data_IF_349855038153
#
_entry.id   IF_349855038153
#
_cell.length_a   1.000
_cell.length_b   1.000
_cell.length_c   1.000
_cell.angle_alpha   90.00
_cell.angle_beta   90.00
_cell.angle_gamma   90.00
#
_symmetry.space_group_name_H-M   'P 1'
#
loop_
_entity.id
_entity.type
_entity.pdbx_description
1 polymer ?
#
# COMPACT_ATOMS: atom_id res chain seq x y z
N UNK A 1 -23.33 0.02 -0.21
CA UNK A 1 -21.93 0.34 0.85
C UNK A 1 -22.06 -1.03 1.38
N UNK A 2 -20.72 -1.02 1.95
CA UNK A 2 -19.90 -2.65 2.32
C UNK A 2 -20.21 -2.46 4.30
N UNK A 3 -20.79 -3.90 4.32
CA UNK A 3 -20.76 -4.07 5.79
C UNK A 3 -19.72 -4.39 6.49
N UNK A 4 -19.23 -4.40 7.17
CA UNK A 4 -18.22 -4.65 8.09
C UNK A 4 -16.83 -3.91 7.76
N UNK A 5 -17.03 -2.46 6.62
CA UNK A 5 -16.00 -2.24 6.93
C UNK A 5 -15.48 -0.90 7.93
N UNK A 6 -14.27 -0.56 7.82
CA UNK A 6 -13.39 0.46 8.62
C UNK A 6 -14.19 1.62 9.10
N UNK A 7 -14.52 2.97 8.24
CA UNK A 7 -15.36 3.45 9.29
C UNK A 7 -16.91 4.25 8.00
N UNK A 8 -17.81 5.26 8.31
CA UNK A 8 -18.53 6.05 7.00
C UNK A 8 -19.89 4.95 7.58
N UNK A 9 -20.71 6.16 6.41
CA UNK A 9 -22.43 5.10 7.00
C UNK A 9 -22.26 3.89 6.23
N UNK A 10 -23.10 3.27 6.41
CA UNK A 10 -23.27 2.09 6.09
C UNK A 10 -24.89 1.40 5.21
N UNK A 11 -25.85 2.64 5.31
CA UNK A 11 -26.62 2.51 4.03
C UNK A 11 -26.59 4.16 3.33
N UNK A 12 -27.10 4.37 2.41
CA UNK A 12 -27.39 5.41 1.04
C UNK A 12 -28.41 6.76 2.34
N UNK A 13 -29.51 6.05 3.09
CA UNK A 13 -30.50 6.70 3.92
C UNK A 13 -29.75 7.52 4.89
N UNK A 14 -28.83 6.87 5.45
CA UNK A 14 -27.70 7.31 6.60
C UNK A 14 -27.13 8.36 6.71
N UNK A 15 -26.15 8.17 4.75
CA UNK A 15 -25.13 9.33 4.48
C UNK A 15 -26.11 10.67 4.05
N UNK A 16 -27.16 10.21 3.21
CA UNK A 16 -28.28 11.65 2.89
C UNK A 16 -28.99 12.20 4.17
N UNK A 17 -28.94 11.42 4.99
CA UNK A 17 -29.50 11.80 6.41
C UNK A 17 -28.13 12.82 7.22
N UNK A 18 -26.84 12.14 7.17
CA UNK A 18 -26.03 12.80 7.69
C UNK A 18 -25.96 14.21 7.11
N UNK A 19 -25.83 13.94 5.45
CA UNK A 19 -25.61 15.35 4.61
C UNK A 19 -26.33 16.45 5.04
N UNK A 20 -27.30 15.79 5.20
CA UNK A 20 -28.86 17.07 5.38
C UNK A 20 -28.21 17.76 6.62
N UNK A 21 -28.09 17.01 7.73
CA UNK A 21 -27.89 17.67 8.88
C UNK A 21 -26.49 18.76 8.76
N UNK A 22 -25.30 18.01 7.99
CA UNK A 22 -24.36 18.99 8.45
C UNK A 22 -25.07 20.46 7.32
N UNK A 23 -25.30 19.96 6.46
CA UNK A 23 -26.04 21.55 5.24
C UNK A 23 -26.59 22.25 6.32
N UNK A 24 -27.26 21.83 7.37
CA UNK A 24 -28.21 22.44 8.14
C UNK A 24 -27.46 23.30 9.20
N UNK A 25 -26.52 23.27 9.42
CA UNK A 25 -25.56 23.17 10.66
C UNK A 25 -24.50 24.74 10.15
N UNK A 26 -24.71 26.03 10.53
CA UNK A 26 -24.35 27.24 10.92
C UNK A 26 -22.68 27.16 10.42
N UNK A 27 -22.12 26.33 10.75
CA UNK A 27 -20.35 26.46 11.34
C UNK A 27 -19.91 24.91 10.49
N UNK A 28 -20.91 24.40 9.30
CA UNK A 28 -20.26 23.35 8.64
C UNK A 28 -20.53 24.01 7.11
N UNK A 29 -20.00 23.49 6.27
CA UNK A 29 -20.03 23.60 5.01
C UNK A 29 -19.86 21.60 4.32
N UNK A 30 -20.97 20.85 3.73
CA UNK A 30 -20.98 19.85 2.76
C UNK A 30 -20.01 19.93 1.76
N UNK A 31 -18.90 19.16 1.82
CA UNK A 31 -18.11 19.19 0.42
C UNK A 31 -17.99 18.02 -0.54
N UNK A 32 -18.60 17.55 0.03
CA UNK A 32 -18.78 16.06 -1.17
C UNK A 32 -18.90 14.36 -0.22
N UNK A 33 -17.82 13.84 -0.71
CA UNK A 33 -18.31 11.87 -0.42
C UNK A 33 -16.75 11.61 -0.49
N UNK A 34 -16.61 11.27 0.37
CA UNK A 34 -15.14 10.26 0.92
C UNK A 34 -15.71 8.78 0.48
N UNK A 35 -14.71 8.04 -0.32
CA UNK A 35 -14.65 6.14 -0.26
C UNK A 35 -13.15 5.88 0.26
N UNK A 36 -13.05 4.72 0.44
CA UNK A 36 -11.96 3.87 0.72
C UNK A 36 -11.90 2.23 0.21
N UNK A 37 -11.99 1.88 -0.73
CA UNK A 37 -11.35 1.11 -1.33
C UNK A 37 -10.93 -0.70 -1.10
N UNK A 38 -10.04 0.17 -0.39
CA UNK A 38 -9.03 -0.56 0.27
C UNK A 38 -9.07 -2.06 1.60
N UNK A 39 -10.41 -1.46 1.77
CA UNK A 39 -11.14 -2.48 3.18
C UNK A 39 -11.87 -3.67 2.22
N UNK A 40 -12.13 -3.88 0.81
CA UNK A 40 -12.69 -5.46 0.09
C UNK A 40 -11.42 -6.05 -0.02
N UNK A 41 -11.48 -7.23 0.86
CA UNK A 41 -10.84 -8.61 0.36
C UNK A 41 -11.31 -9.63 -0.01
N UNK A 42 -11.10 -10.33 -0.84
CA UNK A 42 -11.66 -11.86 -1.39
C UNK A 42 -10.73 -12.49 -2.80
N UNK A 43 -11.11 -13.42 -3.36
CA UNK A 43 -10.13 -13.99 -4.53
C UNK A 43 -10.50 -13.30 -5.68
N UNK A 44 -11.85 -12.47 -5.93
CA UNK A 44 -11.94 -11.81 -6.87
C UNK A 44 -12.75 -10.37 -5.93
N UNK A 45 -12.14 -9.30 -5.70
CA UNK A 45 -12.70 -8.16 -5.18
C UNK A 45 -12.62 -6.95 -6.13
N UNK A 46 -12.79 -7.38 -7.45
CA UNK A 46 -12.78 -6.07 -8.83
C UNK A 46 -14.55 -5.64 -8.59
N UNK A 47 -15.37 -6.73 -8.68
CA UNK A 47 -16.53 -6.38 -8.95
C UNK A 47 -17.53 -5.72 -7.90
N UNK A 48 -16.92 -6.04 -6.40
CA UNK A 48 -17.74 -5.50 -5.62
C UNK A 48 -16.96 -3.95 -5.56
N UNK A 49 -15.47 -3.63 -5.44
CA UNK A 49 -15.12 -2.30 -5.64
C UNK A 49 -15.48 -1.66 -7.14
N UNK A 50 -16.10 -2.29 -8.47
CA UNK A 50 -16.64 -1.75 -9.04
C UNK A 50 -18.10 -0.99 -8.55
N UNK A 51 -18.94 -1.91 -8.04
CA UNK A 51 -19.83 -1.55 -7.69
C UNK A 51 -20.08 -0.74 -6.05
N UNK A 52 -19.53 -0.71 -5.80
CA UNK A 52 -19.20 0.08 -4.85
C UNK A 52 -18.71 1.60 -5.70
N UNK A 53 -17.75 1.48 -6.55
CA UNK A 53 -17.38 2.71 -6.94
C UNK A 53 -18.69 3.62 -7.70
N UNK A 54 -19.35 2.68 -8.14
CA UNK A 54 -21.25 3.14 -9.00
C UNK A 54 -21.69 3.83 -8.19
N UNK A 55 -22.11 3.08 -7.30
CA UNK A 55 -22.84 3.03 -5.77
C UNK A 55 -22.79 4.61 -5.42
N UNK A 56 -21.45 4.62 -4.87
CA UNK A 56 -20.59 6.05 -4.67
C UNK A 56 -20.98 7.29 -5.70
N UNK A 57 -20.76 7.27 -7.30
CA UNK A 57 -21.16 8.51 -7.49
C UNK A 57 -22.61 8.46 -7.95
N UNK A 58 -23.64 7.56 -7.94
CA UNK A 58 -24.85 7.52 -7.94
C UNK A 58 -25.04 8.21 -6.84
N UNK A 59 -24.40 8.10 -5.09
CA UNK A 59 -25.07 9.27 -4.40
C UNK A 59 -24.75 10.27 -4.48
N UNK A 60 -23.04 10.70 -4.95
CA UNK A 60 -22.80 12.05 -5.20
C UNK A 60 -23.86 13.26 -5.59
N UNK A 61 -24.47 12.17 -6.88
CA UNK A 61 -25.34 12.83 -7.32
C UNK A 61 -26.82 13.24 -6.55
N UNK A 62 -26.80 12.69 -5.71
CA UNK A 62 -28.01 12.80 -4.96
C UNK A 62 -27.37 14.10 -3.96
N UNK A 63 -26.75 13.48 -3.26
CA UNK A 63 -26.39 14.77 -2.09
C UNK A 63 -25.60 16.37 -2.91
N UNK A 64 -25.44 16.69 -4.46
CA UNK A 64 -25.10 17.89 -4.76
C UNK A 64 -26.12 18.53 -4.53
N UNK A 65 -27.34 18.48 -4.03
CA UNK A 65 -27.82 19.48 -3.86
C UNK A 65 -27.23 20.79 -2.26
N UNK A 66 -26.95 19.35 -1.67
CA UNK A 66 -26.45 19.76 -0.14
C UNK A 66 -25.63 20.06 0.03
N UNK A 67 -24.63 20.12 -1.39
CA UNK A 67 -22.86 20.57 -1.25
C UNK A 67 -22.79 22.28 -1.34
N UNK A 68 -22.27 22.63 -0.71
CA UNK A 68 -22.36 24.81 -1.07
C UNK A 68 -20.73 24.21 -1.48
N UNK A 69 -20.89 24.86 -2.97
CA UNK A 69 -19.82 25.19 -4.25
C UNK A 69 -19.57 23.64 -4.86
N UNK A 70 -18.24 23.70 -5.31
CA UNK A 70 -17.90 22.48 -5.98
C UNK A 70 -17.87 21.25 -5.02
N UNK A 71 -18.49 20.20 -5.59
CA UNK A 71 -18.42 18.49 -4.99
C UNK A 71 -17.16 18.28 -5.41
N UNK A 72 -16.72 17.81 -4.11
CA UNK A 72 -15.47 16.66 -4.14
C UNK A 72 -15.54 15.48 -3.74
N UNK A 73 -15.80 14.57 -4.91
CA UNK A 73 -15.20 13.20 -5.17
C UNK A 73 -14.54 12.55 -4.97
N UNK A 74 -13.83 11.74 -3.76
CA UNK A 74 -12.30 11.81 -3.36
C UNK A 74 -12.44 10.40 -2.98
N UNK A 75 -11.66 9.36 -3.36
CA UNK A 75 -11.33 8.04 -2.60
C UNK A 75 -9.78 7.47 -3.46
N UNK A 76 -9.71 6.15 -3.93
CA UNK A 76 -8.42 5.60 -4.23
C UNK A 76 -7.50 5.31 -3.04
N UNK A 77 -7.31 3.97 -2.96
CA UNK A 77 -5.77 3.58 -2.62
C UNK A 77 -4.68 3.10 -4.13
N UNK A 78 -3.68 2.77 -2.95
CA UNK A 78 -2.32 2.56 -4.08
C UNK A 78 -2.69 1.21 -5.16
N UNK A 79 -3.68 0.47 -4.29
CA UNK A 79 -4.19 -0.62 -5.57
C UNK A 79 -5.11 -0.57 -6.67
N UNK A 80 -6.08 0.30 -6.75
CA UNK A 80 -7.23 0.09 -7.31
C UNK A 80 -7.38 1.83 -8.05
N UNK A 81 -6.31 2.42 -8.19
CA UNK A 81 -7.06 4.09 -8.30
C UNK A 81 -7.03 4.51 -10.16
N UNK A 82 -6.49 3.24 -10.73
CA UNK A 82 -7.31 2.88 -12.29
C UNK A 82 -8.68 2.64 -12.29
N UNK A 83 -9.06 1.95 -11.74
CA UNK A 83 -10.18 1.04 -11.62
C UNK A 83 -11.29 1.98 -10.82
N UNK A 84 -10.49 3.16 -10.36
CA UNK A 84 -11.52 4.36 -9.71
C UNK A 84 -11.57 5.06 -10.23
N UNK A 85 -10.17 5.31 -10.85
CA UNK A 85 -10.55 6.78 -12.12
C UNK A 85 -11.23 6.56 -13.26
N UNK A 86 -11.40 5.54 -14.09
CA UNK A 86 -12.41 5.11 -15.00
C UNK A 86 -13.91 4.96 -14.57
N UNK A 87 -13.78 4.50 -13.57
CA UNK A 87 -15.44 4.21 -13.09
C UNK A 87 -15.73 5.53 -13.25
N UNK A 88 -14.86 6.24 -12.49
CA UNK A 88 -16.01 7.71 -11.68
C UNK A 88 -15.54 8.99 -13.66
N UNK A 89 -14.84 8.64 -14.26
CA UNK A 89 -14.81 9.20 -14.98
C UNK A 89 -15.91 9.10 -16.06
N UNK A 90 -16.70 7.31 -16.24
CA UNK A 90 -17.55 7.65 -17.40
C UNK A 90 -19.18 7.47 -16.06
N UNK A 91 -18.71 7.42 -15.12
CA UNK A 91 -20.12 7.15 -13.74
C UNK A 91 -20.93 8.95 -14.36
N UNK A 92 -21.95 8.90 -14.06
CA UNK A 92 -23.07 9.93 -14.08
C UNK A 92 -22.45 10.33 -12.22
N UNK A 93 -21.95 11.74 -12.65
CA UNK A 93 -21.73 12.57 -11.15
C UNK A 93 -21.96 13.94 -11.32
N UNK A 94 -22.00 14.58 -10.15
CA UNK A 94 -22.53 15.96 -9.82
C UNK A 94 -22.14 16.93 -11.29
N UNK A 95 -22.94 18.28 -11.37
CA UNK A 95 -22.24 18.91 -12.70
C UNK A 95 -21.01 19.92 -12.18
N UNK A 96 -20.60 20.10 -11.15
CA UNK A 96 -19.25 20.53 -10.37
C UNK A 96 -18.50 20.03 -9.85
N UNK A 97 -18.41 18.65 -10.33
CA UNK A 97 -17.73 17.53 -9.47
C UNK A 97 -15.88 17.78 -9.53
N UNK A 98 -14.84 17.49 -8.56
CA UNK A 98 -13.70 17.16 -8.89
C UNK A 98 -13.08 15.52 -8.12
N UNK A 99 -12.59 14.88 -8.72
CA UNK A 99 -12.59 13.89 -8.56
C UNK A 99 -11.19 14.03 -8.03
N UNK A 100 -10.88 13.84 -6.41
CA UNK A 100 -9.39 13.73 -5.92
C UNK A 100 -8.89 11.94 -5.41
N UNK A 101 -8.03 11.74 -6.20
CA UNK A 101 -7.77 10.32 -5.59
C UNK A 101 -6.50 10.34 -4.53
N UNK A 102 -6.02 9.41 -4.00
CA UNK A 102 -5.53 9.65 -2.53
C UNK A 102 -4.39 8.50 -2.42
N UNK A 103 -3.76 7.68 -3.34
CA UNK A 103 -2.59 6.81 -3.21
C UNK A 103 -1.72 7.67 -2.79
N UNK A 104 -1.28 6.24 -1.63
CA UNK A 104 0.22 7.03 -0.72
C UNK A 104 1.29 6.30 -1.29
N UNK A 105 1.16 4.85 -1.04
CA UNK A 105 1.93 4.03 -1.06
C UNK A 105 2.69 3.75 -2.88
N UNK A 106 2.38 5.05 -3.59
CA UNK A 106 3.58 5.15 -4.71
C UNK A 106 4.82 5.82 -4.49
N UNK A 107 4.71 6.42 -3.72
CA UNK A 107 5.88 7.55 -2.89
C UNK A 107 7.58 6.25 -2.61
N UNK A 108 6.62 5.65 -1.18
CA UNK A 108 7.70 5.11 -1.05
C UNK A 108 8.00 3.26 -1.97
N UNK A 109 6.91 2.98 -2.26
CA UNK A 109 6.74 1.37 -2.79
C UNK A 109 7.46 0.36 -2.57
N UNK A 110 7.05 -0.84 -2.63
CA UNK A 110 7.38 -2.00 -2.18
C UNK A 110 7.42 -3.11 -2.83
N UNK A 111 8.35 -4.13 -2.90
CA UNK A 111 8.82 -5.35 -3.54
C UNK A 111 7.40 -5.96 -3.17
N UNK A 112 6.42 -6.19 -2.28
CA UNK A 112 5.72 -6.53 -1.69
C UNK A 112 4.34 -7.12 -1.96
N UNK A 113 3.52 -6.50 -2.00
CA UNK A 113 1.85 -6.39 -2.22
C UNK A 113 1.50 -5.29 -3.23
N UNK A 114 2.60 -4.26 -3.05
CA UNK A 114 2.47 -3.16 -4.09
C UNK A 114 3.22 -3.54 -5.46
N UNK A 115 4.27 -4.03 -6.07
CA UNK A 115 4.79 -4.39 -6.65
C UNK A 115 3.66 -5.64 -7.29
N UNK A 116 2.70 -6.43 -6.52
CA UNK A 116 1.89 -7.27 -7.35
C UNK A 116 1.27 -6.41 -7.89
N UNK A 117 0.41 -5.66 -6.77
CA UNK A 117 -0.83 -5.06 -7.66
C UNK A 117 -0.36 -3.82 -8.79
N UNK A 118 1.04 -2.97 -8.87
CA UNK A 118 1.30 -2.67 -9.90
C UNK A 118 1.72 -4.03 -10.95
N UNK A 119 1.90 -5.12 -10.85
CA UNK A 119 2.05 -5.89 -12.06
C UNK A 119 0.51 -6.40 -12.29
N UNK A 120 -0.50 -6.60 -11.77
CA UNK A 120 -1.56 -6.31 -11.96
C UNK A 120 -2.64 -5.33 -12.69
N UNK A 121 -2.08 -4.14 -12.18
CA UNK A 121 -2.23 -3.20 -12.98
C UNK A 121 -1.65 -2.58 -14.42
N UNK A 122 -0.55 -3.35 -14.15
CA UNK A 122 -0.09 -3.48 -16.17
C UNK A 122 -0.60 -4.30 -16.68
N UNK A 123 -1.14 -5.81 -16.61
CA UNK A 123 -1.58 -6.15 -17.06
C UNK A 123 -3.53 -6.32 -17.53
N UNK A 124 -4.10 -5.15 -16.77
CA UNK A 124 -5.13 -5.09 -16.85
C UNK A 124 -5.63 -3.47 -17.58
N UNK A 125 -4.31 -2.46 -17.39
CA UNK A 125 -4.73 -1.18 -18.24
C UNK A 125 -3.69 -0.96 -18.80
N UNK A 126 -4.09 -1.11 -20.35
CA UNK A 126 -2.95 -0.37 -21.26
C UNK A 126 -2.32 0.63 -21.73
N UNK A 127 -2.79 1.52 -20.60
CA UNK A 127 -2.61 2.70 -20.62
C UNK A 127 -1.19 2.89 -19.61
N UNK A 128 -1.52 2.39 -18.49
CA UNK A 128 -0.06 1.98 -17.70
C UNK A 128 1.17 1.44 -18.39
N UNK A 129 1.26 0.59 -19.72
CA UNK A 129 2.07 0.16 -20.16
C UNK A 129 2.87 1.63 -20.61
N UNK A 130 2.04 2.38 -20.97
CA UNK A 130 2.47 3.37 -22.16
C UNK A 130 3.23 5.00 -21.12
N UNK A 131 2.81 4.81 -19.94
CA UNK A 131 3.33 5.65 -19.14
C UNK A 131 4.78 5.22 -18.66
N UNK A 132 5.32 6.17 -18.87
CA UNK A 132 6.89 6.34 -18.93
C UNK A 132 7.33 6.62 -17.37
N UNK A 133 8.25 5.80 -16.60
CA UNK A 133 8.80 5.47 -15.65
C UNK A 133 8.08 4.61 -14.67
N UNK A 134 8.66 3.13 -14.22
CA UNK A 134 8.14 2.63 -13.04
C UNK A 134 7.90 3.46 -11.57
N UNK A 135 7.21 2.41 -10.71
CA UNK A 135 7.36 2.43 -9.54
C UNK A 135 8.64 1.96 -9.22
N UNK A 136 9.55 2.13 -8.39
CA UNK A 136 10.57 1.78 -7.60
C UNK A 136 10.67 1.78 -6.32
N UNK A 137 10.70 0.63 -5.74
CA UNK A 137 10.88 0.64 -4.35
C UNK A 137 12.00 1.61 -3.93
N UNK A 138 11.69 2.52 -2.81
CA UNK A 138 12.56 3.80 -2.15
C UNK A 138 13.23 3.92 -0.77
N UNK A 139 12.54 2.65 -0.30
CA UNK A 139 12.56 2.37 1.27
C UNK A 139 13.59 1.43 1.59
N UNK A 140 14.64 1.39 2.08
CA UNK A 140 15.32 0.55 2.06
C UNK A 140 15.86 0.32 3.56
N UNK A 141 16.00 -0.89 4.19
CA UNK A 141 16.78 -1.33 5.91
C UNK A 141 18.38 -1.50 5.79
N UNK A 142 19.42 -0.78 6.56
CA UNK A 142 20.51 -1.69 6.31
C UNK A 142 20.63 -2.32 7.72
N UNK A 143 20.96 -3.56 7.69
CA UNK A 143 21.26 -4.49 8.87
C UNK A 143 22.43 -4.87 8.88
N UNK A 144 23.40 -5.17 10.28
CA UNK A 144 24.76 -5.04 10.24
C UNK A 144 24.52 -7.11 11.18
N UNK A 145 25.56 -8.31 10.27
CA UNK A 145 25.56 -9.23 10.64
C UNK A 145 26.53 -9.20 12.34
N UNK A 146 25.60 -9.95 12.72
CA UNK A 146 26.19 -9.89 14.66
C UNK A 146 26.45 -11.54 14.90
N UNK A 147 26.13 -12.56 14.44
CA UNK A 147 26.76 -13.62 13.91
C UNK A 147 26.25 -14.67 12.62
N UNK A 148 27.27 -15.56 12.90
CA UNK A 148 27.45 -16.64 11.88
C UNK A 148 27.39 -18.05 12.46
N UNK A 149 26.15 -18.50 13.11
CA UNK A 149 26.05 -19.85 13.82
C UNK A 149 26.49 -21.23 12.90
N UNK A 150 25.64 -20.98 11.96
CA UNK A 150 25.75 -22.06 10.93
C UNK A 150 26.33 -21.35 9.71
N UNK A 151 26.26 -22.54 8.77
CA UNK A 151 27.07 -21.92 7.31
C UNK A 151 26.08 -21.46 6.47
N UNK A 152 24.92 -21.62 6.77
CA UNK A 152 24.01 -21.35 6.10
C UNK A 152 22.86 -20.15 6.72
N UNK A 153 23.52 -19.58 7.88
CA UNK A 153 22.49 -19.11 8.79
C UNK A 153 23.44 -17.67 9.25
N UNK A 154 22.78 -16.45 9.14
CA UNK A 154 23.38 -15.66 9.40
C UNK A 154 21.83 -15.03 10.57
N UNK A 155 22.72 -14.02 11.18
CA UNK A 155 21.34 -13.15 12.21
C UNK A 155 22.39 -11.78 11.99
N UNK A 156 20.73 -10.63 11.86
CA UNK A 156 21.69 -9.31 11.85
C UNK A 156 20.89 -8.70 12.78
N UNK A 157 21.27 -7.11 12.84
CA UNK A 157 20.61 -6.52 14.30
C UNK A 157 19.35 -5.96 13.74
N UNK A 158 18.40 -6.72 13.33
CA UNK A 158 17.02 -5.84 12.48
C UNK A 158 16.03 -7.25 12.89
N UNK A 159 14.85 -6.74 13.08
CA UNK A 159 13.92 -7.52 13.65
C UNK A 159 12.35 -6.72 13.67
N UNK A 160 11.75 -7.64 14.21
CA UNK A 160 10.05 -7.02 14.73
C UNK A 160 9.97 -5.88 15.23
N UNK A 161 10.96 -5.36 15.79
CA UNK A 161 10.72 -3.72 16.66
C UNK A 161 11.08 -2.73 15.09
N UNK A 162 12.00 -2.96 13.93
CA UNK A 162 12.46 -2.46 13.44
C UNK A 162 11.60 -2.04 11.85
N UNK A 163 10.92 -3.02 12.02
CA UNK A 163 9.81 -3.21 10.38
C UNK A 163 8.95 -3.87 10.71
N UNK A 164 7.41 -4.09 10.47
CA UNK A 164 6.50 -4.27 10.83
C UNK A 164 6.43 -5.87 9.49
N UNK A 165 5.64 -6.65 9.83
CA UNK A 165 5.52 -7.82 9.47
C UNK A 165 4.01 -8.19 8.87
N UNK A 166 2.89 -7.44 9.01
CA UNK A 166 1.76 -7.39 8.84
C UNK A 166 1.42 -8.04 7.00
N UNK A 167 2.25 -7.26 6.44
CA UNK A 167 2.17 -6.85 4.80
C UNK A 167 3.39 -7.92 4.25
N UNK A 168 3.79 -9.18 4.70
CA UNK A 168 4.87 -10.06 5.11
C UNK A 168 6.39 -9.66 5.20
N UNK A 169 7.46 -10.56 5.02
CA UNK A 169 8.97 -10.29 5.82
C UNK A 169 9.73 -9.20 4.89
N UNK A 170 10.50 -8.29 5.42
CA UNK A 170 11.16 -7.71 4.56
C UNK A 170 12.41 -8.29 3.84
N UNK A 171 12.45 -8.21 2.55
CA UNK A 171 13.22 -9.35 1.56
C UNK A 171 15.33 -8.74 1.87
N UNK A 172 15.99 -9.52 1.50
CA UNK A 172 17.11 -8.90 1.34
C UNK A 172 17.66 -9.06 -0.18
N UNK A 173 18.04 -7.86 -0.35
CA UNK A 173 18.31 -7.38 -1.86
C UNK A 173 19.43 -7.24 -2.11
N UNK A 174 20.41 -7.31 -1.04
CA UNK A 174 22.13 -6.95 -1.40
C UNK A 174 23.27 -7.28 -0.13
N UNK A 175 23.99 -7.51 0.08
CA UNK A 175 24.86 -8.15 1.04
C UNK A 175 26.42 -7.70 0.95
N UNK A 176 27.19 -6.64 1.76
CA UNK A 176 27.81 -6.24 1.52
C UNK A 176 29.12 -6.52 2.25
N UNK A 177 30.13 -6.61 1.95
CA UNK A 177 31.65 -7.25 2.58
C UNK A 177 32.93 -6.53 2.12
N UNK A 178 33.48 -6.07 2.41
CA UNK A 178 35.05 -5.61 2.07
C UNK A 178 34.56 -4.62 0.75
N UNK A 179 33.90 -3.64 1.11
CA UNK A 179 33.32 -2.62 0.13
C UNK A 179 33.07 -3.28 -1.77
N UNK A 180 32.68 -5.11 -1.44
CA UNK A 180 31.79 -5.42 -2.25
C UNK A 180 30.60 -5.51 -1.76
N UNK A 181 30.25 -5.54 -3.27
CA UNK A 181 28.76 -5.95 -3.37
C UNK A 181 28.02 -7.30 -3.67
N UNK A 182 27.24 -7.95 -3.40
CA UNK A 182 26.65 -8.97 -3.49
C UNK A 182 25.48 -9.22 -3.52
N UNK A 183 24.67 -9.66 -4.51
CA UNK A 183 22.91 -9.86 -4.22
C UNK A 183 22.62 -11.44 -3.32
N UNK A 184 21.74 -10.82 -2.37
CA UNK A 184 21.65 -11.51 -1.18
C UNK A 184 20.54 -12.28 -1.51
N UNK A 185 20.01 -13.68 -1.25
CA UNK A 185 18.35 -14.48 -1.33
C UNK A 185 18.18 -14.45 0.19
N UNK A 186 16.72 -14.44 0.32
CA UNK A 186 16.08 -15.04 1.44
C UNK A 186 15.77 -14.62 2.74
N UNK A 187 14.96 -14.38 3.22
CA UNK A 187 14.35 -14.08 4.69
C UNK A 187 13.60 -15.52 4.80
N UNK A 188 13.96 -15.77 6.28
CA UNK A 188 12.65 -17.00 6.44
C UNK A 188 12.13 -16.73 7.88
N UNK A 189 12.76 -16.05 8.68
CA UNK A 189 12.41 -16.19 9.96
C UNK A 189 12.79 -14.59 10.91
N UNK A 190 12.03 -14.31 11.71
CA UNK A 190 12.18 -13.07 12.29
C UNK A 190 11.49 -13.42 13.86
N UNK A 191 12.66 -13.33 14.69
CA UNK A 191 12.20 -13.46 16.02
C UNK A 191 12.09 -12.37 16.90
N UNK A 192 11.16 -12.53 18.81
CA UNK A 192 10.43 -11.74 18.90
C UNK A 192 11.49 -10.81 20.03
N UNK A 193 12.70 -10.92 20.14
CA UNK A 193 13.29 -10.55 21.56
C UNK A 193 15.05 -10.12 20.82
N UNK A 194 15.25 -10.88 19.71
CA UNK A 194 16.86 -10.30 19.14
C UNK A 194 16.66 -10.96 17.54
N UNK A 195 17.21 -10.02 16.76
CA UNK A 195 17.32 -10.21 15.43
C UNK A 195 16.19 -10.91 14.44
N UNK A 196 16.35 -10.70 13.14
CA UNK A 196 16.31 -11.45 12.36
C UNK A 196 17.05 -12.83 11.87
N UNK A 197 17.19 -14.19 11.48
CA UNK A 197 17.58 -14.71 10.99
C UNK A 197 17.87 -14.76 9.11
N UNK A 198 18.76 -14.66 8.91
CA UNK A 198 18.42 -14.12 7.63
C UNK A 198 19.23 -15.91 6.91
N UNK A 199 19.18 -16.55 6.19
CA UNK A 199 19.70 -17.29 5.30
C UNK A 199 20.62 -17.45 4.45
N UNK A 200 22.06 -17.45 4.39
CA UNK A 200 22.58 -17.46 3.09
C UNK A 200 22.35 -18.56 2.29
N UNK A 201 22.06 -18.64 0.76
CA UNK A 201 22.54 -19.78 0.29
C UNK A 201 24.13 -20.19 -0.02
N UNK A 202 24.29 -21.62 0.56
CA UNK A 202 25.31 -21.79 0.09
C UNK A 202 26.39 -21.55 -0.54
N UNK A 203 27.57 -20.60 -0.37
CA UNK A 203 28.12 -20.07 -1.24
C UNK A 203 29.51 -20.10 -0.28
N UNK A 204 30.36 -20.93 -0.31
CA UNK A 204 31.69 -20.93 -0.09
C UNK A 204 32.29 -20.33 1.07
N UNK A 205 32.77 -20.88 2.37
CA UNK A 205 33.59 -20.87 3.15
C UNK A 205 33.41 -19.12 4.03
N UNK A 206 32.46 -19.45 4.82
CA UNK A 206 32.37 -18.46 5.75
C UNK A 206 33.20 -18.78 7.21
N UNK A 207 34.32 -18.30 7.42
CA UNK A 207 35.31 -18.56 8.48
C UNK A 207 35.12 -16.99 9.63
N UNK A 208 34.42 -17.08 10.27
CA UNK A 208 34.87 -16.27 11.19
C UNK A 208 36.15 -16.36 12.19
N UNK A 209 36.89 -15.26 11.58
CA UNK A 209 38.24 -14.71 12.06
C UNK A 209 38.52 -13.60 11.78
N UNK A 210 38.43 -12.39 12.01
CA UNK A 210 38.21 -11.26 11.70
C UNK A 210 37.33 -10.27 11.80
N UNK A 211 37.79 -9.11 12.83
CA UNK A 211 36.48 -8.06 12.85
C UNK A 211 36.51 -7.30 11.46
N UNK A 212 35.43 -7.54 10.73
CA UNK A 212 35.20 -6.86 9.45
C UNK A 212 33.79 -7.05 9.12
N UNK A 213 33.06 -5.66 9.54
CA UNK A 213 31.70 -5.34 9.21
C UNK A 213 31.20 -5.72 8.20
N UNK A 214 30.07 -7.15 7.75
CA UNK A 214 29.36 -7.36 7.07
C UNK A 214 27.68 -6.85 7.42
N UNK A 215 26.97 -6.25 6.25
CA UNK A 215 25.94 -5.33 6.39
C UNK A 215 25.05 -6.25 5.35
N UNK A 216 23.64 -6.85 5.38
CA UNK A 216 22.68 -6.86 4.75
C UNK A 216 21.59 -6.02 4.31
N UNK A 217 21.52 -4.89 2.74
CA UNK A 217 20.56 -4.09 3.07
C UNK A 217 18.99 -5.22 2.73
N UNK A 218 18.16 -4.63 3.28
CA UNK A 218 16.78 -4.96 2.97
C UNK A 218 15.82 -4.11 2.37
N UNK A 219 14.54 -4.99 1.98
CA UNK A 219 13.79 -3.61 1.52
C UNK A 219 12.20 -3.72 2.93
N UNK A 220 12.00 -2.44 2.83
CA UNK A 220 11.04 -2.39 3.79
C UNK A 220 9.53 -2.78 3.22
N UNK A 221 9.26 -3.33 3.93
CA UNK A 221 7.42 -3.24 3.50
C UNK A 221 6.78 -1.95 3.71
N UNK A 222 5.54 -1.54 2.54
CA UNK A 222 5.20 -0.19 2.84
C UNK A 222 4.28 0.18 4.49
N UNK A 223 3.95 -1.08 5.48
CA UNK A 223 3.57 -0.70 6.16
C UNK A 223 4.26 0.09 7.68
N UNK A 224 5.87 0.23 6.92
CA UNK A 224 6.34 0.93 7.88
C UNK A 224 6.66 2.38 7.98
N UNK A 225 5.30 3.38 7.37
CA UNK A 225 5.20 4.35 7.25
C UNK A 225 3.98 4.64 7.82
#
# INVERSE_FOLDING_TARGET
MACGGRCGCRSVNDALALAQRVSDLPGLRLRGLELYEGVLHGDDPQPQVEALLQQAAALACRMEPLVDGEFILTGAGTVWYDVVCNIWLAAAKPRRCRIVIRPGCYITHDRGIYDLAQQELIARDPIACDLAGDLTSALELMAMVQSVPEADRAVVNFGKRDCAFDAGLPQPIAHYRNGGVSAARGVDRQHRHHGSALYAAPGAGQRCAGRRYSAVRHLAPVSDL
#
